data_IF_645438578131
#
_entry.id   IF_645438578131
#
_cell.length_a   1.000
_cell.length_b   1.000
_cell.length_c   1.000
_cell.angle_alpha   90.00
_cell.angle_beta   90.00
_cell.angle_gamma   90.00
#
_symmetry.space_group_name_H-M   'P 1'
#
loop_
_entity.id
_entity.type
_entity.pdbx_description
1 polymer ?
#
# COMPACT_ATOMS: atom_id res chain seq x y z
N UNK A 1 12.57 7.97 -2.61
CA UNK A 1 12.47 8.32 -1.57
C UNK A 1 10.73 7.63 -1.49
N UNK A 2 10.46 6.93 -0.45
CA UNK A 2 9.03 5.97 -0.75
C UNK A 2 7.53 7.10 -0.61
N UNK A 3 7.58 8.12 -1.48
CA UNK A 3 6.44 8.97 -1.36
C UNK A 3 4.89 8.44 -1.88
N UNK A 4 3.68 8.63 -1.62
CA UNK A 4 2.71 8.40 -1.57
C UNK A 4 1.95 8.83 -3.14
N UNK A 5 2.47 10.01 -3.82
CA UNK A 5 2.48 10.36 -5.07
C UNK A 5 3.51 9.55 -5.98
N UNK A 6 4.49 8.33 -5.85
CA UNK A 6 5.30 7.37 -6.28
C UNK A 6 4.64 6.33 -6.68
N UNK A 7 3.30 5.84 -5.34
CA UNK A 7 2.65 4.37 -5.34
C UNK A 7 1.07 4.97 -5.74
N UNK A 8 0.36 5.66 -5.59
CA UNK A 8 -0.65 6.33 -5.91
C UNK A 8 -1.37 6.04 -6.96
N UNK A 9 -2.64 5.72 -7.14
CA UNK A 9 -3.22 6.01 -8.10
C UNK A 9 -3.39 7.01 -8.80
N UNK A 10 -2.62 8.07 -10.04
CA UNK A 10 -2.94 9.23 -10.65
C UNK A 10 -4.85 9.04 -11.46
N UNK A 11 -4.67 10.13 -11.71
CA UNK A 11 -5.73 10.82 -12.51
C UNK A 11 -7.29 9.87 -11.72
N UNK A 12 -7.58 9.72 -10.50
CA UNK A 12 -8.70 9.06 -9.88
C UNK A 12 -9.77 9.69 -10.41
N UNK A 13 -10.84 8.57 -10.66
CA UNK A 13 -12.30 9.38 -10.76
C UNK A 13 -12.71 9.53 -9.90
N UNK A 14 -13.43 10.97 -9.69
CA UNK A 14 -14.52 11.40 -9.16
C UNK A 14 -15.75 11.51 -9.20
N UNK A 15 -16.65 11.97 -8.04
CA UNK A 15 -18.01 12.42 -8.34
C UNK A 15 -18.26 13.17 -7.47
N UNK A 16 -19.81 13.68 -8.10
CA UNK A 16 -20.23 14.56 -7.72
C UNK A 16 -20.96 14.46 -6.96
N UNK A 17 -21.46 15.11 -5.52
CA UNK A 17 -22.18 15.15 -4.32
C UNK A 17 -23.43 14.64 -4.88
N UNK A 18 -24.29 15.39 -5.75
CA UNK A 18 -25.56 15.29 -6.42
C UNK A 18 -26.00 13.68 -7.32
N UNK A 19 -24.25 13.03 -8.01
CA UNK A 19 -24.77 11.87 -8.71
C UNK A 19 -25.63 10.97 -8.14
N UNK A 20 -26.15 9.86 -8.72
CA UNK A 20 -27.05 8.97 -8.07
C UNK A 20 -26.39 8.00 -7.72
N UNK A 21 -26.78 7.13 -6.91
CA UNK A 21 -25.74 5.70 -6.69
C UNK A 21 -26.51 4.46 -7.80
N UNK A 22 -27.08 4.80 -8.24
CA UNK A 22 -27.13 4.00 -9.69
C UNK A 22 -26.25 4.41 -10.90
N UNK A 23 -25.92 5.82 -11.00
CA UNK A 23 -24.61 5.94 -11.97
C UNK A 23 -23.50 5.38 -11.04
N UNK A 24 -23.19 5.90 -9.63
CA UNK A 24 -21.87 5.10 -9.09
C UNK A 24 -21.73 3.48 -9.36
N UNK A 25 -22.77 3.23 -9.53
CA UNK A 25 -22.50 1.44 -9.20
C UNK A 25 -22.31 1.30 -10.81
N UNK A 26 -22.91 1.77 -12.34
CA UNK A 26 -22.64 1.38 -13.17
C UNK A 26 -20.84 2.32 -13.37
N UNK A 27 -20.57 3.12 -12.83
CA UNK A 27 -19.32 3.52 -13.38
C UNK A 27 -18.21 3.14 -12.38
N UNK A 28 -18.13 2.48 -11.14
CA UNK A 28 -17.69 1.27 -10.78
C UNK A 28 -17.49 -0.06 -11.47
N UNK A 29 -18.97 -0.40 -11.75
CA UNK A 29 -18.46 -1.51 -12.58
C UNK A 29 -17.86 -1.27 -14.23
N UNK A 30 -17.92 -0.52 -15.04
CA UNK A 30 -17.09 0.40 -16.24
C UNK A 30 -15.81 0.49 -15.96
N UNK A 31 -15.30 0.68 -14.68
CA UNK A 31 -13.82 1.07 -14.59
C UNK A 31 -13.14 0.00 -13.70
N UNK A 32 -13.96 -0.92 -13.20
CA UNK A 32 -13.44 -1.75 -12.56
C UNK A 32 -12.90 -1.42 -10.86
N UNK A 33 -13.23 -0.20 -11.05
CA UNK A 33 -12.81 0.31 -9.40
C UNK A 33 -14.00 0.33 -8.37
N UNK A 34 -13.59 0.48 -6.81
CA UNK A 34 -14.07 0.06 -5.73
C UNK A 34 -14.71 1.42 -4.96
N UNK A 35 -13.80 2.37 -5.68
CA UNK A 35 -14.04 3.62 -4.33
C UNK A 35 -13.89 5.19 -5.67
N UNK A 36 -14.76 5.88 -4.73
CA UNK A 36 -14.74 6.79 -5.45
C UNK A 36 -14.88 8.42 -4.82
N UNK A 37 -13.85 8.79 -4.87
CA UNK A 37 -13.31 10.31 -4.16
C UNK A 37 -14.60 10.79 -4.49
N UNK A 38 -15.08 11.99 -3.73
CA UNK A 38 -16.23 13.07 -3.62
C UNK A 38 -15.69 14.49 -3.93
N UNK A 39 -16.23 15.06 -4.95
CA UNK A 39 -15.44 16.14 -5.14
C UNK A 39 -16.81 17.49 -5.15
N UNK A 40 -16.79 18.29 -4.88
CA UNK A 40 -17.26 19.79 -5.14
C UNK A 40 -16.55 20.91 -5.21
N UNK A 41 -16.93 21.27 -6.45
CA UNK A 41 -15.67 22.61 -6.77
C UNK A 41 -13.90 22.56 -6.73
N UNK A 42 -13.91 21.30 -6.81
CA UNK A 42 -12.31 20.72 -7.15
C UNK A 42 -11.83 20.36 -5.83
N UNK A 43 -12.59 20.49 -4.58
CA UNK A 43 -12.40 20.07 -3.12
C UNK A 43 -13.27 18.55 -2.74
N UNK A 44 -12.19 17.83 -1.99
CA UNK A 44 -12.36 16.67 -1.36
C UNK A 44 -13.84 17.04 0.01
N UNK A 45 -15.01 16.19 -0.72
CA UNK A 45 -15.79 16.11 0.33
C UNK A 45 -16.73 15.01 0.38
N UNK A 46 -16.28 13.96 0.16
CA UNK A 46 -16.72 12.84 0.52
C UNK A 46 -15.70 11.39 -0.60
N UNK A 47 -16.19 10.18 0.51
CA UNK A 47 -15.58 9.30 -0.67
C UNK A 47 -16.94 8.32 -0.14
N UNK A 48 -17.14 7.98 -1.58
CA UNK A 48 -18.20 6.20 -1.26
C UNK A 48 -17.39 5.29 -1.81
N UNK A 49 -17.81 3.89 -1.50
CA UNK A 49 -17.29 2.89 -1.49
C UNK A 49 -18.52 1.97 -2.09
N UNK A 50 -18.19 0.80 -2.19
CA UNK A 50 -19.36 0.00 -3.08
C UNK A 50 -19.77 -0.81 -1.52
N UNK A 51 -18.76 -1.68 -0.91
CA UNK A 51 -19.35 -1.75 0.70
C UNK A 51 -19.99 -0.24 0.85
N UNK A 52 -20.11 0.27 1.29
CA UNK A 52 -20.93 1.81 2.05
C UNK A 52 -22.35 1.63 1.29
N UNK A 53 -22.32 1.40 -0.52
CA UNK A 53 -23.34 1.06 -1.24
C UNK A 53 -23.92 0.01 -0.38
N UNK A 54 -23.86 -1.40 -0.37
CA UNK A 54 -24.15 -2.50 -0.17
C UNK A 54 -24.81 -2.33 1.55
N UNK A 55 -24.29 -1.62 2.27
CA UNK A 55 -24.74 -1.66 3.53
C UNK A 55 -25.92 -0.36 3.76
N UNK A 56 -25.48 0.53 2.67
CA UNK A 56 -26.66 1.38 2.43
C UNK A 56 -28.10 0.80 3.29
N UNK A 57 -28.78 0.26 3.63
CA UNK A 57 -29.99 0.35 3.89
C UNK A 57 -30.96 0.08 2.51
N UNK A 58 -31.05 1.08 1.67
CA UNK A 58 -31.35 0.75 0.22
C UNK A 58 -30.93 -0.41 -0.45
N UNK A 59 -30.31 -1.53 -0.34
CA UNK A 59 -30.29 -2.62 -0.32
C UNK A 59 -30.38 -3.91 -0.16
N UNK A 60 -30.06 -3.36 1.44
CA UNK A 60 -30.83 -4.63 2.12
C UNK A 60 -32.14 -4.59 2.29
N UNK A 61 -33.11 -4.28 1.78
CA UNK A 61 -34.20 -4.34 1.89
C UNK A 61 -34.81 -5.81 0.89
N UNK A 62 -34.86 -6.69 2.02
CA UNK A 62 -34.93 -8.40 1.36
C UNK A 62 -36.35 -8.62 0.91
N UNK A 63 -36.88 -7.11 0.84
CA UNK A 63 -38.88 -7.15 0.70
C UNK A 63 -39.06 -6.42 -0.46
N UNK A 64 -38.08 -5.68 -1.49
CA UNK A 64 -38.59 -4.83 -2.48
C UNK A 64 -38.54 -5.59 -3.70
N UNK A 65 -38.95 -5.41 -4.80
CA UNK A 65 -38.83 -5.92 -5.72
C UNK A 65 -37.80 -5.22 -6.67
N UNK A 66 -37.43 -6.01 -7.66
CA UNK A 66 -36.20 -4.99 -8.22
C UNK A 66 -36.33 -3.70 -8.87
N UNK A 67 -37.76 -4.40 -9.54
CA UNK A 67 -38.04 -2.63 -9.80
C UNK A 67 -38.01 -1.50 -8.71
N UNK A 68 -38.65 -1.38 -7.53
CA UNK A 68 -38.61 -0.59 -6.52
C UNK A 68 -37.07 -0.16 -6.15
N UNK A 69 -36.12 -1.38 -5.73
CA UNK A 69 -34.60 -1.50 -5.60
C UNK A 69 -34.03 -0.24 -6.54
N UNK A 70 -34.00 -1.02 -7.85
CA UNK A 70 -33.89 -0.03 -9.27
C UNK A 70 -34.17 1.77 -8.91
N UNK A 71 -35.21 2.38 -8.63
CA UNK A 71 -35.84 3.31 -8.30
C UNK A 71 -35.76 3.96 -7.35
N UNK A 72 -35.41 3.12 -6.32
CA UNK A 72 -34.66 3.93 -4.92
C UNK A 72 -32.71 4.30 -5.39
N UNK A 73 -32.41 3.46 -6.02
CA UNK A 73 -30.80 3.67 -6.42
C UNK A 73 -30.77 4.79 -7.48
N UNK A 74 -31.94 4.82 -7.88
CA UNK A 74 -31.75 5.97 -9.27
C UNK A 74 -32.07 7.53 -8.44
N UNK A 75 -32.92 7.63 -7.18
CA UNK A 75 -33.74 8.63 -6.40
C UNK A 75 -32.15 9.13 -5.32
N UNK A 76 -31.67 8.09 -4.46
CA UNK A 76 -30.50 8.17 -3.79
C UNK A 76 -29.11 9.12 -4.41
N UNK A 77 -28.76 9.75 -3.33
CA UNK A 77 -27.75 11.07 -4.12
C UNK A 77 -26.42 10.35 -3.33
N UNK A 78 -25.42 10.50 -3.90
CA UNK A 78 -24.05 10.08 -3.27
C UNK A 78 -24.03 11.00 -1.59
N UNK A 79 -24.21 11.82 -1.93
CA UNK A 79 -23.95 13.04 -0.57
C UNK A 79 -25.17 12.37 0.83
N UNK A 80 -25.74 11.02 0.80
CA UNK A 80 -26.68 10.68 1.23
C UNK A 80 -26.00 9.47 1.96
N UNK A 81 -25.08 8.95 1.39
CA UNK A 81 -24.15 7.39 1.85
C UNK A 81 -23.27 7.77 1.85
N UNK A 82 -22.38 8.93 1.16
CA UNK A 82 -21.10 9.00 1.08
C UNK A 82 -20.58 9.16 2.52
N UNK A 83 -19.08 9.01 3.28
CA UNK A 83 -18.41 9.17 4.50
C UNK A 83 -18.24 10.53 4.09
N UNK A 84 -18.48 11.88 4.85
CA UNK A 84 -18.03 13.11 4.92
C UNK A 84 -16.85 13.48 5.68
N UNK A 85 -16.42 12.92 6.61
CA UNK A 85 -15.52 12.71 7.12
C UNK A 85 -14.33 11.90 6.77
N UNK A 86 -14.01 12.42 5.24
CA UNK A 86 -12.70 12.09 4.52
C UNK A 86 -11.43 12.33 5.41
N UNK A 87 -10.60 10.97 5.93
CA UNK A 87 -8.86 10.83 6.14
C UNK A 87 -8.51 10.67 4.85
N UNK A 88 -7.80 11.62 4.52
CA UNK A 88 -7.00 12.40 3.47
C UNK A 88 -4.97 11.95 3.64
N UNK A 89 -4.63 11.83 2.78
CA UNK A 89 -3.03 12.22 2.62
C UNK A 89 -2.61 13.07 2.11
N UNK A 90 -1.45 13.83 2.57
CA UNK A 90 -0.84 14.93 1.04
C UNK A 90 -0.10 13.61 0.39
N UNK A 91 0.11 13.96 -0.88
CA UNK A 91 0.92 13.68 -2.38
C UNK A 91 2.14 13.48 -1.78
N UNK A 92 3.04 14.67 -1.03
CA UNK A 92 4.53 14.42 -0.52
C UNK A 92 4.86 13.67 0.75
N UNK A 93 3.77 12.94 1.61
CA UNK A 93 3.93 12.14 2.67
C UNK A 93 4.71 10.51 2.57
N UNK A 94 5.26 10.59 2.92
CA UNK A 94 5.83 8.86 3.15
C UNK A 94 4.70 8.04 3.07
N UNK A 95 5.25 6.39 2.02
CA UNK A 95 3.98 5.76 2.40
C UNK A 95 4.22 5.06 3.55
N UNK A 96 5.00 4.92 4.70
CA UNK A 96 4.47 4.74 5.98
C UNK A 96 3.48 5.66 7.08
N UNK A 97 3.46 6.91 6.84
CA UNK A 97 2.50 7.32 7.25
C UNK A 97 1.21 7.22 6.36
N UNK A 98 0.49 6.81 5.47
CA UNK A 98 -0.19 6.35 4.88
C UNK A 98 -0.50 4.94 5.43
N UNK A 99 0.51 4.17 5.59
CA UNK A 99 0.05 3.18 6.01
C UNK A 99 -0.71 3.18 7.46
N UNK A 100 0.16 3.90 8.02
CA UNK A 100 0.14 4.03 9.68
C UNK A 100 -1.20 4.40 9.92
N UNK A 101 -2.09 5.86 8.86
CA UNK A 101 -3.06 6.21 9.18
C UNK A 101 -4.27 5.25 8.79
N UNK A 102 -3.75 4.06 7.56
CA UNK A 102 -4.76 3.50 7.23
C UNK A 102 -4.93 2.20 8.49
N UNK A 103 -4.22 2.23 8.75
CA UNK A 103 -3.99 1.18 9.97
C UNK A 103 -4.90 1.44 11.24
N UNK A 104 -4.70 2.76 11.84
CA UNK A 104 -5.00 3.33 12.96
C UNK A 104 -6.75 3.64 12.75
N UNK A 105 -7.32 3.77 11.74
CA UNK A 105 -8.22 3.71 11.12
C UNK A 105 -9.18 3.06 10.47
N UNK A 106 -8.50 1.89 10.75
CA UNK A 106 -9.27 0.54 10.40
C UNK A 106 -10.19 0.91 8.51
N UNK A 107 -9.11 1.70 7.68
CA UNK A 107 -9.72 1.71 6.25
C UNK A 107 -8.91 1.33 5.59
N UNK A 108 -9.23 1.02 4.54
CA UNK A 108 -8.40 0.54 3.19
C UNK A 108 -7.50 1.32 1.96
N UNK A 109 -7.95 2.48 2.63
CA UNK A 109 -7.55 3.69 1.07
C UNK A 109 -7.53 4.97 1.68
N UNK A 110 -7.15 6.05 1.36
CA UNK A 110 -7.25 7.02 1.71
C UNK A 110 -6.87 7.99 0.08
N UNK A 111 -8.12 9.30 0.17
CA UNK A 111 -7.44 9.78 -1.24
C UNK A 111 -6.50 10.87 -0.86
N UNK A 112 -5.93 10.89 -1.94
CA UNK A 112 -4.83 11.75 -1.78
C UNK A 112 -4.90 13.30 -2.20
N UNK A 113 -4.35 14.15 -1.55
CA UNK A 113 -4.76 15.32 -1.77
C UNK A 113 -3.60 16.22 -1.93
N UNK A 114 -3.26 16.97 -3.23
CA UNK A 114 -2.36 18.80 -3.02
C UNK A 114 -2.61 19.36 -1.66
N UNK A 115 -1.87 20.57 -1.53
CA UNK A 115 -1.57 21.49 -0.68
C UNK A 115 -2.72 22.39 -1.07
N UNK A 116 -3.70 22.49 -2.28
CA UNK A 116 -4.84 23.33 -2.20
C UNK A 116 -6.33 22.31 -1.48
N UNK A 117 -6.02 21.12 -1.28
CA UNK A 117 -7.04 20.33 -0.90
C UNK A 117 -7.86 19.55 -2.28
N UNK A 118 -6.95 19.77 -3.24
CA UNK A 118 -7.42 19.03 -4.41
C UNK A 118 -7.32 17.72 -4.58
N UNK A 119 -7.73 16.91 -5.41
CA UNK A 119 -7.52 15.34 -4.86
C UNK A 119 -7.08 14.96 -6.82
N UNK A 120 -5.63 14.79 -5.76
CA UNK A 120 -4.60 14.46 -6.99
C UNK A 120 -4.59 12.76 -7.48
N UNK A 121 -5.01 11.81 -6.48
CA UNK A 121 -5.01 10.34 -6.57
C UNK A 121 -5.73 10.13 -5.45
N UNK A 122 -5.60 8.54 -5.29
CA UNK A 122 -6.11 7.72 -4.29
C UNK A 122 -5.10 6.55 -3.68
N UNK A 123 -4.74 6.27 -2.87
CA UNK A 123 -3.89 5.20 -1.91
C UNK A 123 -4.32 3.80 -1.45
N UNK A 124 -3.87 3.15 -1.76
CA UNK A 124 -4.74 1.66 -1.34
C UNK A 124 -3.84 0.85 -0.35
N UNK A 125 -4.17 -0.28 0.33
CA UNK A 125 -3.54 -1.43 0.62
C UNK A 125 -2.67 -2.25 -0.14
N UNK A 126 -3.24 -2.24 -1.52
CA UNK A 126 -2.37 -2.49 -2.58
C UNK A 126 -1.17 -2.02 -2.82
N UNK A 127 -1.26 -0.56 -3.33
CA UNK A 127 -0.38 -0.39 -3.30
C UNK A 127 1.26 0.18 -2.24
N UNK A 128 0.19 0.19 -0.56
CA UNK A 128 1.11 -0.14 0.43
C UNK A 128 1.80 -1.72 -0.10
N UNK A 129 1.26 -2.87 -0.17
CA UNK A 129 2.33 -3.91 -0.75
C UNK A 129 3.08 -3.70 -1.68
N UNK A 130 2.98 -3.04 -2.70
CA UNK A 130 3.52 -3.05 -3.61
C UNK A 130 4.83 -2.00 -3.52
N UNK A 131 4.45 -1.14 -2.53
CA UNK A 131 5.85 -0.24 -1.98
C UNK A 131 6.46 -1.35 -0.84
N UNK A 132 5.92 -2.48 -0.10
CA UNK A 132 6.73 -3.35 0.50
C UNK A 132 7.63 -4.01 -0.14
N UNK A 133 6.93 -4.73 -1.17
CA UNK A 133 7.76 -5.52 -2.22
C UNK A 133 9.04 -5.16 -2.70
N UNK A 134 8.58 -3.27 -3.23
CA UNK A 134 9.75 -2.56 -4.05
C UNK A 134 10.72 -2.94 -3.17
N UNK A 135 10.66 -2.27 -1.47
CA UNK A 135 11.43 -1.91 -0.76
C UNK A 135 12.66 -3.15 -0.18
N UNK A 136 11.57 -4.22 -0.12
CA UNK A 136 12.39 -6.18 -0.31
C UNK A 136 13.24 -6.02 -1.43
N UNK A 137 13.26 -5.18 -2.94
CA UNK A 137 13.30 -5.69 -3.74
C UNK A 137 12.97 -6.80 -4.50
N UNK A 138 11.73 -7.50 -4.29
CA UNK A 138 11.30 -8.70 -4.65
C UNK A 138 10.98 -9.28 -6.44
N UNK A 139 11.35 -8.55 -6.71
CA UNK A 139 10.95 -8.42 -8.61
C UNK A 139 12.50 -8.41 -8.68
N UNK A 140 13.72 -8.27 -8.59
CA UNK A 140 15.02 -8.03 -8.56
C UNK A 140 15.39 -9.37 -9.09
N UNK A 141 16.15 -9.70 -10.05
CA UNK A 141 17.10 -10.76 -10.37
C UNK A 141 18.37 -10.90 -8.73
N UNK A 142 18.54 -12.15 -8.63
CA UNK A 142 19.17 -12.15 -7.26
C UNK A 142 18.89 -13.29 -6.64
N UNK A 143 19.92 -13.37 -5.94
CA UNK A 143 19.21 -14.39 -4.22
C UNK A 143 19.23 -13.25 -3.10
N UNK A 144 18.43 -14.21 -2.33
CA UNK A 144 17.69 -13.45 -0.74
C UNK A 144 18.39 -14.15 -0.05
N UNK A 145 19.61 -13.90 1.30
CA UNK A 145 20.33 -14.31 1.77
C UNK A 145 19.44 -13.76 3.13
N UNK A 146 19.14 -15.07 4.29
CA UNK A 146 19.04 -14.19 5.47
C UNK A 146 19.92 -14.41 6.52
N UNK A 147 20.86 -13.81 7.53
CA UNK A 147 21.88 -13.64 7.77
C UNK A 147 21.65 -13.53 9.62
N UNK A 148 22.01 -14.15 10.47
CA UNK A 148 22.14 -13.55 11.65
C UNK A 148 23.45 -12.59 12.07
N UNK A 149 23.30 -11.57 12.67
CA UNK A 149 24.24 -10.81 13.28
C UNK A 149 24.23 -10.27 14.26
N UNK A 150 25.76 -10.39 14.88
CA UNK A 150 25.24 -9.50 16.50
C UNK A 150 25.22 -8.32 16.41
N UNK A 151 24.34 -7.55 17.32
CA UNK A 151 24.27 -6.18 17.40
C UNK A 151 25.26 -5.21 17.93
N UNK A 152 25.77 -5.08 17.10
CA UNK A 152 27.28 -4.26 17.62
C UNK A 152 27.60 -3.04 16.44
N UNK A 153 28.23 -1.60 16.63
CA UNK A 153 28.83 -0.82 15.84
C UNK A 153 29.69 -1.51 14.99
N UNK A 154 29.34 -1.37 13.38
CA UNK A 154 30.38 -1.61 12.29
C UNK A 154 29.78 -2.89 11.71
N UNK A 155 28.81 -3.78 12.49
CA UNK A 155 28.59 -5.37 12.28
C UNK A 155 28.07 -5.08 10.87
N UNK A 156 26.71 -3.92 9.82
CA UNK A 156 27.01 -4.33 8.62
C UNK A 156 28.31 -3.88 7.88
N UNK A 157 29.37 -3.19 8.24
CA UNK A 157 30.63 -2.75 7.36
C UNK A 157 31.23 -4.03 7.61
N UNK A 158 31.37 -4.70 8.63
CA UNK A 158 32.16 -6.20 8.68
C UNK A 158 31.03 -7.35 7.41
N UNK A 159 30.19 -7.19 7.66
CA UNK A 159 29.65 -8.07 6.44
C UNK A 159 29.58 -8.27 5.45
N UNK A 160 29.62 -6.50 5.18
CA UNK A 160 29.79 -6.22 3.57
C UNK A 160 30.86 -6.06 2.93
N UNK A 161 31.96 -6.11 3.90
CA UNK A 161 33.35 -6.93 3.11
C UNK A 161 33.58 -8.24 2.77
N UNK A 162 32.60 -9.08 3.29
CA UNK A 162 32.22 -10.35 2.33
C UNK A 162 31.52 -10.47 1.14
N UNK A 163 30.94 -9.60 1.27
CA UNK A 163 29.97 -9.48 -0.28
C UNK A 163 31.16 -8.76 -0.94
N UNK A 164 31.94 -7.92 -0.99
CA UNK A 164 32.82 -7.19 -1.77
C UNK A 164 33.96 -8.21 -2.44
N UNK A 165 34.16 -9.25 -1.42
CA UNK A 165 35.53 -9.88 -1.68
C UNK A 165 34.96 -11.62 -2.49
N UNK A 166 33.46 -11.09 -2.50
CA UNK A 166 33.02 -12.18 -3.12
C UNK A 166 32.46 -11.71 -4.86
N UNK A 167 32.37 -10.78 -4.99
CA UNK A 167 32.63 -9.29 -6.29
C UNK A 167 30.57 -9.54 -5.93
N UNK A 168 30.19 -9.73 -5.11
CA UNK A 168 28.82 -9.61 -5.07
C UNK A 168 28.02 -7.73 -4.49
N UNK A 169 26.94 -7.70 -5.80
CA UNK A 169 26.56 -5.91 -4.49
C UNK A 169 25.24 -6.47 -3.81
N UNK A 170 25.38 -6.07 -2.79
CA UNK A 170 23.91 -5.77 -2.02
C UNK A 170 22.96 -4.60 -2.50
N UNK A 171 21.71 -5.29 -3.16
CA UNK A 171 20.73 -4.26 -3.88
C UNK A 171 20.03 -3.80 -2.78
N UNK A 172 19.24 -4.56 -1.94
CA UNK A 172 18.60 -4.07 -0.67
C UNK A 172 18.73 -4.66 0.79
N UNK A 173 18.54 -4.09 1.69
CA UNK A 173 19.03 -5.26 3.18
C UNK A 173 18.20 -4.31 4.17
N UNK A 174 17.23 -5.46 5.36
CA UNK A 174 16.51 -5.20 6.07
C UNK A 174 16.10 -5.74 7.29
N UNK A 175 16.54 -5.33 8.21
CA UNK A 175 16.23 -5.88 9.29
C UNK A 175 15.10 -6.25 9.59
N UNK A 176 14.85 -7.59 9.89
CA UNK A 176 13.14 -7.84 10.74
C UNK A 176 13.61 -8.61 12.15
N UNK A 177 14.71 -8.72 12.88
CA UNK A 177 14.25 -9.11 13.93
C UNK A 177 15.17 -8.81 14.79
N UNK A 178 15.13 -8.60 16.22
CA UNK A 178 16.02 -7.91 17.39
C UNK A 178 16.15 -9.23 18.07
N UNK A 179 16.51 -9.85 18.92
CA UNK A 179 16.41 -10.99 19.91
C UNK A 179 17.88 -11.06 20.43
N UNK A 180 17.86 -10.89 21.42
CA UNK A 180 19.40 -11.24 22.73
C UNK A 180 20.59 -10.88 22.10
N UNK A 181 20.61 -9.50 21.52
CA UNK A 181 21.82 -9.08 20.87
C UNK A 181 22.28 -9.40 19.41
N UNK A 182 21.32 -10.32 19.12
CA UNK A 182 21.35 -10.81 17.07
C UNK A 182 20.52 -10.28 16.76
N UNK A 183 20.53 -9.23 15.37
CA UNK A 183 20.15 -9.20 14.41
C UNK A 183 19.65 -10.94 13.24
N UNK A 184 18.77 -10.29 12.85
CA UNK A 184 18.49 -10.88 11.88
C UNK A 184 17.67 -10.43 10.76
N UNK A 185 18.84 -10.20 9.15
CA UNK A 185 18.94 -9.40 8.47
C UNK A 185 18.83 -10.24 7.19
N UNK A 186 17.67 -9.56 6.43
CA UNK A 186 17.49 -10.00 4.84
C UNK A 186 18.41 -9.34 3.88
N UNK A 187 18.80 -9.94 3.17
CA UNK A 187 20.04 -9.46 2.26
C UNK A 187 19.34 -9.56 0.60
N UNK A 188 19.36 -8.94 -0.43
CA UNK A 188 19.26 -9.35 -1.78
C UNK A 188 20.59 -8.66 -2.25
N UNK A 189 20.79 -9.31 -3.36
CA UNK A 189 22.15 -9.26 -4.00
C UNK A 189 21.53 -9.93 -5.40
N UNK A 190 22.88 -9.15 -5.73
CA UNK A 190 22.69 -9.46 -7.85
C UNK A 190 23.21 -10.88 -8.25
N UNK A 191 23.83 -12.18 -7.58
CA UNK A 191 24.40 -13.21 -7.97
C UNK A 191 22.90 -14.47 -7.85
N UNK A 192 22.91 -14.88 -8.39
CA UNK A 192 22.09 -15.98 -8.86
C UNK A 192 22.43 -17.72 -8.52
N UNK A 193 23.85 -17.64 -8.02
CA UNK A 193 24.48 -18.64 -7.70
C UNK A 193 25.06 -18.00 -6.31
N UNK A 194 24.70 -17.96 -5.21
CA UNK A 194 24.84 -17.71 -3.63
C UNK A 194 25.72 -18.90 -3.07
N UNK A 195 25.94 -19.85 -3.60
CA UNK A 195 26.84 -21.27 -2.62
C UNK A 195 28.23 -20.73 -2.41
N UNK A 196 28.78 -19.87 -2.84
CA UNK A 196 30.42 -19.58 -2.58
C UNK A 196 30.50 -18.74 -1.39
N UNK A 197 29.42 -17.15 -1.25
CA UNK A 197 28.75 -16.33 -0.44
C UNK A 197 28.76 -17.12 0.50
N UNK A 198 27.58 -17.71 0.56
CA UNK A 198 27.14 -18.74 2.02
C UNK A 198 28.26 -19.23 2.19
N UNK A 199 29.19 -19.91 1.72
CA UNK A 199 30.19 -21.08 2.50
C UNK A 199 31.27 -19.72 2.99
N UNK A 200 31.39 -18.65 2.74
CA UNK A 200 32.50 -17.43 2.78
C UNK A 200 31.76 -17.01 4.38
N UNK A 201 30.53 -16.76 4.54
CA UNK A 201 29.82 -16.29 5.57
C UNK A 201 29.93 -17.36 6.69
N UNK A 202 29.78 -18.41 6.70
CA UNK A 202 29.48 -19.30 7.70
C UNK A 202 30.95 -19.82 8.18
N UNK A 203 32.19 -19.90 7.14
CA UNK A 203 33.52 -20.09 7.59
C UNK A 203 34.01 -18.53 8.55
N UNK A 204 33.29 -17.38 8.41
CA UNK A 204 33.65 -16.42 9.03
C UNK A 204 32.54 -15.97 10.24
N UNK A 205 31.97 -17.09 10.34
CA UNK A 205 31.05 -16.99 11.63
C UNK A 205 29.64 -16.78 11.96
N UNK A 206 29.44 -16.25 10.46
CA UNK A 206 27.85 -15.77 10.71
C UNK A 206 26.80 -17.09 10.11
N UNK A 207 25.65 -16.54 11.16
CA UNK A 207 24.59 -17.71 10.91
C UNK A 207 24.09 -17.30 9.53
N UNK A 208 23.47 -18.32 8.46
CA UNK A 208 23.33 -18.27 7.14
C UNK A 208 21.36 -18.74 7.96
N UNK A 209 20.98 -18.48 8.08
CA UNK A 209 19.53 -19.23 8.23
C UNK A 209 18.18 -19.70 6.67
N UNK A 210 18.47 -18.83 5.43
CA UNK A 210 18.01 -19.08 4.72
C UNK A 210 18.59 -18.45 3.29
N UNK A 211 19.08 -19.20 2.29
CA UNK A 211 19.59 -18.53 1.31
C UNK A 211 18.55 -19.25 -0.34
#
# INVERSE_FOLDING_TARGET
MFKVKDYMTKNVICAEPDATISQIIDLMKEKGIHRVPVVEKGQLVGLITEGMISNSGTTNATSLSIYELNYLLSKTTVSTVMVKKVISVDENELMEYATQKMLKNNIGCLPVVNASGEVTGIVTQNDVFKCFLNVLGWDEVGSRITVSVKDEIGAIGKLSEIFVENKVNINHIGVYSFEDGIANLVIRCDTTEPDDLQADLERKGYKVLEC
#
